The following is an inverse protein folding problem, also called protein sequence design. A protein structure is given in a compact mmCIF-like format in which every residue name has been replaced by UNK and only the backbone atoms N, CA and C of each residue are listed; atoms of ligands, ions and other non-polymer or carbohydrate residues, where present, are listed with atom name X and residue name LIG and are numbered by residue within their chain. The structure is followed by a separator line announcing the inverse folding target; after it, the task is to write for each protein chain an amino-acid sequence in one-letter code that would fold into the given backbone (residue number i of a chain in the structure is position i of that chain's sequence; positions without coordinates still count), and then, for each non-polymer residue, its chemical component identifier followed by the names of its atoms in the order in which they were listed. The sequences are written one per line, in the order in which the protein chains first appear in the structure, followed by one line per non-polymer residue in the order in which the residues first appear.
data_IF_161208895360
#
_entry.id   IF_161208895360
#
_cell.length_a   1.000
_cell.length_b   1.000
_cell.length_c   1.000
_cell.angle_alpha   90.00
_cell.angle_beta   90.00
_cell.angle_gamma   90.00
#
_symmetry.space_group_name_H-M   'P 1'
#
loop_
_entity.id
_entity.type
_entity.pdbx_description
1 polymer ?
#
# COMPACT_ATOMS: atom_id res chain seq x y z
N UNK A 1 -24.89 -51.65 -14.28
CA UNK A 1 -25.74 -50.64 -15.27
C UNK A 1 -25.69 -49.03 -14.22
N UNK A 2 -25.32 -48.47 -15.12
CA UNK A 2 -24.39 -47.05 -14.46
C UNK A 2 -26.10 -46.25 -13.91
N UNK A 3 -25.97 -45.46 -12.55
CA UNK A 3 -26.33 -44.57 -12.20
C UNK A 3 -25.34 -43.46 -12.23
N UNK A 4 -25.18 -42.25 -13.15
CA UNK A 4 -24.33 -41.00 -12.44
C UNK A 4 -24.84 -39.83 -12.26
N UNK A 5 -25.04 -39.91 -10.76
CA UNK A 5 -25.54 -38.90 -10.57
C UNK A 5 -24.52 -37.51 -10.22
N UNK A 6 -25.00 -36.62 -11.41
CA UNK A 6 -24.03 -35.46 -11.36
C UNK A 6 -24.28 -34.36 -10.33
N UNK A 7 -23.31 -34.13 -9.35
CA UNK A 7 -23.36 -33.19 -7.94
C UNK A 7 -23.60 -31.97 -8.87
N UNK A 8 -24.24 -30.83 -8.72
CA UNK A 8 -24.48 -29.16 -8.74
C UNK A 8 -22.98 -28.72 -8.13
N UNK A 9 -22.54 -27.76 -9.30
CA UNK A 9 -21.39 -27.40 -8.84
C UNK A 9 -22.05 -26.13 -7.53
N UNK A 10 -21.04 -26.05 -6.10
CA UNK A 10 -21.81 -24.99 -5.64
C UNK A 10 -21.13 -23.34 -6.42
N UNK A 11 -21.99 -22.57 -5.46
CA UNK A 11 -21.97 -20.76 -6.03
C UNK A 11 -20.29 -20.50 -6.17
N UNK A 12 -20.34 -19.66 -7.07
CA UNK A 12 -18.87 -18.92 -7.46
C UNK A 12 -19.20 -17.66 -6.21
N UNK A 13 -18.24 -17.48 -6.08
CA UNK A 13 -17.87 -16.21 -4.80
C UNK A 13 -19.24 -15.10 -4.39
N UNK A 14 -19.17 -14.40 -3.19
CA UNK A 14 -19.84 -12.92 -3.20
C UNK A 14 -18.90 -12.47 -3.77
N UNK A 15 -18.96 -11.44 -5.06
CA UNK A 15 -18.64 -10.74 -5.71
C UNK A 15 -18.67 -9.44 -4.69
N UNK A 16 -17.60 -9.09 -4.16
CA UNK A 16 -17.73 -7.88 -2.85
C UNK A 16 -17.99 -6.86 -3.98
N UNK A 17 -18.87 -6.63 -5.05
CA UNK A 17 -19.06 -5.48 -5.65
C UNK A 17 -20.40 -4.59 -4.57
N UNK A 18 -18.88 -3.42 -3.75
CA UNK A 18 -19.78 -1.88 -3.79
C UNK A 18 -18.26 -1.46 -3.22
N UNK A 19 -17.74 -1.25 -4.05
CA UNK A 19 -16.58 -0.28 -3.44
C UNK A 19 -17.53 0.95 -3.34
N UNK A 20 -18.79 1.47 -3.16
CA UNK A 20 -19.22 2.32 -2.60
C UNK A 20 -18.47 2.96 -1.25
N UNK A 21 -17.70 4.40 -1.79
CA UNK A 21 -17.74 5.27 -0.93
C UNK A 21 -17.49 4.92 0.60
N UNK A 22 -16.12 4.04 1.11
CA UNK A 22 -16.19 4.25 2.13
C UNK A 22 -16.18 5.68 3.17
N UNK A 23 -17.11 6.09 4.16
CA UNK A 23 -17.20 7.36 4.09
C UNK A 23 -16.28 7.73 5.12
N UNK A 24 -14.92 7.22 5.31
CA UNK A 24 -13.81 7.58 6.42
C UNK A 24 -12.63 8.69 5.91
N UNK A 25 -13.03 8.96 4.47
CA UNK A 25 -12.24 9.35 3.80
C UNK A 25 -12.64 10.61 2.43
N UNK A 26 -12.77 11.55 3.03
CA UNK A 26 -13.26 12.54 1.92
C UNK A 26 -12.45 13.01 1.04
N UNK A 27 -12.33 12.83 0.09
CA UNK A 27 -12.14 13.25 -1.46
C UNK A 27 -10.70 14.94 -1.04
N UNK A 28 -9.82 14.18 -0.77
CA UNK A 28 -9.09 15.32 -1.12
C UNK A 28 -8.09 15.53 -2.43
N UNK A 29 -7.22 16.77 -2.86
CA UNK A 29 -6.48 16.77 -3.98
C UNK A 29 -5.12 15.32 -3.78
N UNK A 30 -5.28 14.98 -2.48
CA UNK A 30 -3.92 14.41 -2.24
C UNK A 30 -4.84 13.00 -1.88
N UNK A 31 -5.94 12.51 -2.14
CA UNK A 31 -6.99 11.33 -1.89
C UNK A 31 -7.39 11.41 -3.17
N UNK A 32 -6.96 11.16 -4.32
CA UNK A 32 -7.65 10.83 -5.50
C UNK A 32 -9.03 9.86 -5.68
N UNK A 33 -10.05 10.14 -6.14
CA UNK A 33 -11.02 8.76 -6.13
C UNK A 33 -10.62 8.10 -7.38
N UNK A 34 -9.57 7.79 -7.19
CA UNK A 34 -8.81 6.65 -8.68
C UNK A 34 -9.00 5.38 -8.37
N UNK A 35 -8.75 4.20 -9.18
CA UNK A 35 -7.98 2.94 -8.82
C UNK A 35 -6.99 2.27 -8.09
N UNK A 36 -7.47 2.01 -6.99
CA UNK A 36 -5.84 1.43 -6.03
C UNK A 36 -4.28 1.21 -6.88
N UNK A 37 -4.54 0.76 -8.15
CA UNK A 37 -3.27 0.82 -9.27
C UNK A 37 -3.25 2.03 -9.42
N UNK A 38 -3.87 3.04 -9.37
CA UNK A 38 -3.19 4.39 -9.84
C UNK A 38 -2.50 5.31 -8.57
N UNK A 39 -3.10 4.88 -7.29
CA UNK A 39 -2.19 5.75 -6.42
C UNK A 39 -0.78 5.82 -6.05
N UNK A 40 0.23 4.60 -6.31
CA UNK A 40 1.14 4.84 -6.73
C UNK A 40 1.82 6.32 -7.46
N UNK A 41 1.36 6.33 -8.66
CA UNK A 41 1.43 7.41 -9.31
C UNK A 41 0.68 8.70 -9.11
N UNK A 42 -0.38 8.53 -8.53
CA UNK A 42 -1.85 10.06 -8.67
C UNK A 42 -1.50 10.72 -6.98
N UNK A 43 -0.97 9.55 -5.88
CA UNK A 43 -0.83 10.39 -4.52
C UNK A 43 0.91 11.23 -4.36
N UNK A 44 0.72 12.28 -4.74
CA UNK A 44 2.25 12.88 -4.85
C UNK A 44 2.00 13.87 -3.64
N UNK A 45 3.07 13.42 -3.41
CA UNK A 45 4.00 13.91 -1.67
C UNK A 45 4.01 15.34 -1.63
N UNK A 46 3.75 15.71 -0.54
CA UNK A 46 4.04 17.66 -0.15
C UNK A 46 5.64 18.23 -0.89
N UNK A 47 6.40 17.03 -1.04
CA UNK A 47 8.12 17.66 -1.53
C UNK A 47 7.98 16.31 -2.19
N UNK A 48 7.83 16.60 -3.15
CA UNK A 48 8.28 15.61 -4.48
C UNK A 48 9.37 15.98 -4.84
N UNK A 49 9.81 14.11 -5.93
CA UNK A 49 11.32 14.39 -6.09
C UNK A 49 12.22 15.68 -6.77
N UNK A 50 11.46 16.70 -7.27
CA UNK A 50 12.09 18.36 -7.81
C UNK A 50 12.50 18.87 -7.18
N UNK A 51 12.42 18.81 -5.96
CA UNK A 51 12.77 19.50 -4.53
C UNK A 51 14.40 19.07 -4.02
N UNK A 52 14.70 17.71 -4.25
CA UNK A 52 15.87 17.18 -3.66
C UNK A 52 16.87 16.95 -4.86
N UNK A 53 17.06 17.78 -5.81
CA UNK A 53 17.97 17.85 -7.21
C UNK A 53 17.75 19.31 -7.54
N UNK A 54 18.34 20.13 -7.14
CA UNK A 54 18.14 21.44 -7.20
C UNK A 54 19.55 21.98 -8.20
N UNK A 55 19.73 21.09 -8.79
CA UNK A 55 20.79 21.01 -9.87
C UNK A 55 20.78 21.22 -11.76
N UNK A 56 19.35 20.53 -11.38
CA UNK A 56 18.65 20.38 -12.77
C UNK A 56 17.43 20.19 -12.73
N UNK A 57 16.87 21.71 -13.44
CA UNK A 57 15.53 22.29 -14.09
C UNK A 57 14.68 21.24 -14.93
N UNK A 58 14.12 19.90 -14.59
CA UNK A 58 13.46 18.96 -15.13
C UNK A 58 12.50 19.16 -15.51
N UNK A 59 11.71 19.31 -16.57
CA UNK A 59 10.23 19.40 -16.91
C UNK A 59 9.44 18.50 -16.31
N UNK A 60 8.12 19.55 -15.94
CA UNK A 60 6.86 18.25 -15.97
C UNK A 60 6.59 17.21 -16.53
N UNK A 61 6.75 17.11 -17.84
CA UNK A 61 6.89 15.98 -18.48
C UNK A 61 7.78 15.26 -18.28
N UNK A 62 9.26 15.25 -18.23
CA UNK A 62 10.21 14.34 -18.03
C UNK A 62 10.21 13.42 -16.60
N UNK A 63 9.35 14.60 -15.33
CA UNK A 63 9.06 13.89 -14.17
C UNK A 63 8.00 12.84 -13.89
N UNK A 64 7.19 13.12 -14.93
CA UNK A 64 6.18 12.26 -15.07
C UNK A 64 6.33 11.11 -15.90
N UNK A 65 7.43 11.13 -16.53
CA UNK A 65 7.33 10.25 -17.65
C UNK A 65 8.60 8.96 -16.94
N UNK A 66 9.31 9.59 -15.85
CA UNK A 66 10.14 8.85 -14.69
C UNK A 66 9.35 8.29 -13.61
N UNK A 67 8.40 8.78 -12.94
CA UNK A 67 7.33 8.40 -12.50
C UNK A 67 6.55 6.97 -13.28
N UNK A 68 5.73 6.93 -14.37
CA UNK A 68 5.37 5.84 -15.13
C UNK A 68 6.15 4.97 -15.54
N UNK A 69 7.58 5.71 -15.67
CA UNK A 69 8.51 3.83 -16.08
C UNK A 69 8.90 3.32 -14.75
N UNK A 70 8.88 4.00 -13.90
CA UNK A 70 9.52 3.14 -11.88
C UNK A 70 8.15 2.26 -12.00
N UNK A 71 6.73 2.59 -12.07
CA UNK A 71 5.65 2.28 -11.94
C UNK A 71 5.66 0.73 -12.58
N UNK A 72 5.85 1.04 -14.03
CA UNK A 72 6.06 -0.29 -15.17
C UNK A 72 7.05 -1.48 -14.29
N UNK A 73 7.63 -0.88 -12.95
CA UNK A 73 8.32 -2.56 -12.23
C UNK A 73 7.43 -3.20 -11.77
N UNK A 74 6.51 -2.69 -11.55
CA UNK A 74 5.16 -4.01 -11.22
C UNK A 74 3.87 -4.08 -12.09
N UNK A 75 3.49 -5.25 -11.55
CA UNK A 75 2.43 -5.77 -13.08
C UNK A 75 1.14 -4.87 -12.20
N UNK A 76 -0.22 -4.68 -12.71
CA UNK A 76 -1.48 -4.15 -12.51
C UNK A 76 -1.81 -4.84 -11.14
N UNK A 77 -2.00 -5.86 -11.25
CA UNK A 77 -2.18 -6.54 -9.48
C UNK A 77 -1.76 -5.93 -8.66
N UNK A 78 -0.42 -6.24 -8.42
CA UNK A 78 0.81 -5.76 -7.60
C UNK A 78 0.58 -4.47 -7.06
N UNK A 79 0.21 -3.49 -8.29
CA UNK A 79 -0.26 -1.75 -7.61
C UNK A 79 -1.12 -1.76 -7.48
N UNK A 80 -2.54 -2.79 -7.43
CA UNK A 80 -3.83 -2.45 -6.69
C UNK A 80 -3.49 -2.79 -5.37
N UNK A 81 -2.73 -3.98 -5.32
CA UNK A 81 -2.17 -4.20 -3.72
C UNK A 81 -2.01 -3.71 -3.00
N UNK A 82 -0.32 -2.75 -4.09
CA UNK A 82 0.10 -2.12 -3.37
C UNK A 82 -0.47 -0.63 -2.74
N UNK A 83 -1.53 -0.13 -3.57
CA UNK A 83 -2.20 1.27 -3.57
C UNK A 83 -3.09 0.45 -2.42
N UNK A 84 -3.55 -0.33 -2.02
CA UNK A 84 -4.03 -0.88 -1.06
C UNK A 84 -3.85 -0.79 0.24
N UNK A 85 -2.47 -0.66 0.35
CA UNK A 85 -1.29 -0.58 1.62
C UNK A 85 -1.00 0.22 1.83
N UNK A 86 -0.74 1.47 0.90
CA UNK A 86 -0.16 2.74 1.01
C UNK A 86 -1.90 3.64 1.55
N UNK A 87 -3.34 3.12 1.38
CA UNK A 87 -4.32 3.74 1.73
C UNK A 87 -3.94 3.30 3.13
N UNK A 88 -4.24 2.09 3.27
CA UNK A 88 -4.35 1.52 5.03
C UNK A 88 -3.01 2.36 5.79
N UNK A 89 -2.19 3.14 5.34
CA UNK A 89 -0.93 3.87 5.63
C UNK A 89 -1.27 5.16 6.13
N UNK A 90 -2.03 5.58 4.78
CA UNK A 90 -2.47 7.07 5.66
C UNK A 90 -3.84 6.98 6.01
N UNK A 91 -5.01 5.85 6.57
CA UNK A 91 -5.78 5.90 7.20
C UNK A 91 -5.01 5.92 8.71
N UNK A 92 -3.89 5.30 8.54
CA UNK A 92 -3.07 4.85 10.19
C UNK A 92 -3.04 6.22 10.77
N UNK A 93 -1.73 6.82 9.47
CA UNK A 93 -1.88 8.26 10.11
C UNK A 93 -2.54 9.57 10.01
N UNK A 94 -3.51 9.32 9.94
CA UNK A 94 -4.39 10.17 10.22
C UNK A 94 -5.32 10.07 11.44
N UNK A 95 -5.45 8.60 11.90
CA UNK A 95 -5.81 8.10 12.90
C UNK A 95 -4.64 8.44 13.99
N UNK A 96 -3.63 8.82 14.15
CA UNK A 96 -3.02 8.56 14.99
C UNK A 96 -2.53 10.92 14.80
N UNK A 97 -3.18 11.46 14.28
CA UNK A 97 -3.07 13.01 14.06
C UNK A 97 -1.26 13.12 13.53
N UNK A 98 -1.39 12.41 12.44
CA UNK A 98 0.09 12.66 11.86
C UNK A 98 0.23 13.71 11.16
N UNK A 99 0.64 14.67 11.01
CA UNK A 99 0.80 15.58 10.02
C UNK A 99 1.14 15.28 8.57
N UNK A 100 0.61 15.56 7.60
CA UNK A 100 0.45 15.31 6.20
C UNK A 100 2.14 15.45 5.68
N UNK A 101 2.61 16.59 6.64
CA UNK A 101 4.22 17.04 6.55
C UNK A 101 4.96 16.34 6.76
N UNK A 102 5.47 15.13 7.95
CA UNK A 102 5.61 14.18 8.23
C UNK A 102 5.29 12.83 7.94
N UNK A 103 4.56 12.64 7.08
CA UNK A 103 4.40 11.46 6.25
C UNK A 103 5.37 10.83 5.34
N UNK A 104 6.23 12.08 4.70
CA UNK A 104 7.74 11.53 3.99
C UNK A 104 8.50 12.38 4.91
N UNK A 105 9.61 12.06 4.51
CA UNK A 105 10.36 10.44 4.36
C UNK A 105 9.65 9.77 5.63
N UNK A 106 9.39 8.76 5.43
CA UNK A 106 9.20 7.60 6.03
C UNK A 106 9.22 7.44 7.41
N UNK A 107 9.50 8.09 8.69
CA UNK A 107 10.13 7.86 9.96
C UNK A 107 10.12 6.96 10.10
N UNK A 108 11.28 6.11 10.82
CA UNK A 108 11.00 4.41 11.15
C UNK A 108 9.88 3.97 11.68
N UNK A 109 9.98 4.84 12.78
CA UNK A 109 9.10 4.57 13.96
C UNK A 109 7.77 4.88 14.11
N UNK A 110 7.18 5.48 12.62
CA UNK A 110 6.06 5.33 11.86
C UNK A 110 5.72 3.94 11.19
N UNK A 111 6.52 3.80 10.62
CA UNK A 111 6.29 2.72 9.81
C UNK A 111 6.47 1.12 10.86
N UNK A 112 7.30 1.06 11.99
CA UNK A 112 6.93 0.05 12.77
C UNK A 112 5.57 0.41 13.50
N UNK A 113 5.08 1.57 13.99
CA UNK A 113 3.79 1.63 14.55
C UNK A 113 2.97 1.27 13.98
N UNK A 114 3.14 1.08 12.32
CA UNK A 114 1.72 0.93 11.28
C UNK A 114 1.87 -0.79 11.28
N UNK A 115 3.21 -1.24 11.21
CA UNK A 115 2.87 -2.69 11.12
C UNK A 115 2.71 -3.64 12.46
N UNK A 116 3.34 -2.85 13.59
CA UNK A 116 2.32 -3.29 14.96
C UNK A 116 0.83 -2.91 15.18
N UNK A 117 0.54 -1.81 14.37
CA UNK A 117 -1.21 -2.09 14.15
C UNK A 117 -1.74 -2.86 13.60
N UNK A 118 -1.27 -3.84 12.65
CA UNK A 118 -1.67 -4.11 11.81
C UNK A 118 -1.64 -5.70 12.22
N UNK A 119 -0.72 -6.01 13.38
CA UNK A 119 -0.41 -7.12 13.69
C UNK A 119 -1.85 -7.49 14.46
N UNK A 120 -2.13 -9.35 14.44
CA UNK A 120 -3.30 -9.62 14.96
C UNK A 120 -4.77 -9.17 14.02
N UNK A 121 -4.39 -8.52 13.40
CA UNK A 121 -5.64 -8.35 12.50
C UNK A 121 -5.66 -8.75 11.07
N UNK A 122 -4.55 -8.42 11.02
CA UNK A 122 -4.17 -9.12 8.84
C UNK A 122 -3.25 -10.19 9.29
N UNK A 123 -2.99 -10.85 8.03
CA UNK A 123 -2.11 -11.89 7.69
C UNK A 123 -0.94 -11.29 7.46
N UNK A 124 0.52 -11.85 8.25
CA UNK A 124 1.96 -11.58 7.97
C UNK A 124 2.25 -11.30 6.26
N UNK A 125 1.55 -11.79 5.21
CA UNK A 125 1.74 -11.47 3.59
C UNK A 125 0.83 -10.39 3.58
N UNK A 126 -0.25 -9.71 4.10
CA UNK A 126 -0.62 -8.30 3.46
C UNK A 126 -0.06 -7.64 4.39
N UNK A 127 0.27 -7.24 5.84
CA UNK A 127 1.42 -6.61 5.95
C UNK A 127 2.14 -6.28 5.16
N UNK A 128 3.20 -7.20 4.41
CA UNK A 128 4.39 -7.38 4.16
C UNK A 128 3.81 -6.55 2.63
N UNK A 129 2.97 -7.31 2.02
CA UNK A 129 2.51 -6.52 0.76
C UNK A 129 2.11 -5.01 1.21
N UNK A 130 1.55 -4.60 2.26
CA UNK A 130 1.06 -3.15 2.62
C UNK A 130 2.57 -1.98 2.83
N UNK A 131 3.29 -2.56 3.34
CA UNK A 131 4.64 -2.22 3.59
C UNK A 131 5.39 -2.44 2.31
N UNK A 132 5.59 -3.17 1.58
CA UNK A 132 6.19 -2.75 0.14
C UNK A 132 5.35 -1.81 -0.59
N UNK A 133 3.91 -1.34 -0.78
CA UNK A 133 3.11 -0.98 -1.49
C UNK A 133 3.68 0.83 -0.54
N UNK A 134 3.74 0.96 0.35
CA UNK A 134 4.57 2.47 0.92
C UNK A 134 6.06 2.75 0.47
N UNK A 135 6.86 1.48 0.86
CA UNK A 135 8.00 1.47 -0.16
C UNK A 135 8.04 1.47 -1.46
N UNK A 136 7.22 1.10 -2.03
CA UNK A 136 6.90 1.37 -3.95
C UNK A 136 6.63 3.18 -4.08
N UNK A 137 5.67 3.23 -3.41
CA UNK A 137 5.49 4.73 -3.31
C UNK A 137 6.45 5.76 -2.99
N UNK A 138 7.32 5.40 -2.43
CA UNK A 138 8.96 6.32 -2.14
C UNK A 138 9.42 5.99 -3.33
N UNK A 139 9.77 4.85 -3.61
CA UNK A 139 10.87 4.48 -4.94
C UNK A 139 9.97 5.78 -6.31
N UNK A 140 8.85 5.65 -6.05
CA UNK A 140 8.09 6.31 -7.23
C UNK A 140 8.52 7.73 -7.15
N UNK A 141 8.29 8.33 -6.33
CA UNK A 141 8.30 9.47 -5.74
C UNK A 141 9.48 9.89 -5.21
N UNK A 142 10.58 9.44 -5.46
CA UNK A 142 11.88 9.53 -5.06
C UNK A 142 12.55 9.98 -3.41
N UNK A 143 11.59 9.45 -2.71
CA UNK A 143 11.93 9.77 -1.30
C UNK A 143 12.44 9.24 -0.52
N UNK A 144 13.75 9.33 0.95
CA UNK A 144 13.95 8.44 1.16
C UNK A 144 13.90 7.31 1.77
N UNK A 145 14.24 6.28 1.86
CA UNK A 145 13.49 4.50 2.49
C UNK A 145 14.13 4.22 3.32
N UNK A 146 14.72 5.19 4.74
CA UNK A 146 15.72 4.77 5.14
C UNK A 146 15.29 4.03 6.74
N UNK A 147 14.80 2.72 6.50
CA UNK A 147 14.26 1.54 7.54
C UNK A 147 15.27 1.37 7.86
N UNK A 148 15.30 0.61 9.49
CA UNK A 148 15.69 -0.43 10.26
C UNK A 148 15.53 -1.72 9.35
N UNK A 149 16.50 -2.04 8.48
CA UNK A 149 16.13 -3.62 8.17
C UNK A 149 15.86 -4.87 9.32
N UNK A 150 16.49 -4.82 10.15
CA UNK A 150 16.42 -5.86 11.42
C UNK A 150 15.25 -5.71 12.15
N UNK A 151 14.59 -4.44 12.36
CA UNK A 151 13.75 -4.10 13.27
C UNK A 151 12.34 -4.30 12.65
N UNK A 152 12.48 -3.69 11.16
CA UNK A 152 11.11 -4.12 10.22
C UNK A 152 10.98 -5.27 9.69
N UNK A 153 12.20 -6.39 9.90
CA UNK A 153 11.89 -7.96 9.52
C UNK A 153 11.74 -8.63 11.25
N UNK A 154 11.86 -8.46 12.12
CA UNK A 154 11.60 -8.86 13.49
C UNK A 154 10.39 -8.48 13.61
N UNK A 155 9.70 -7.29 13.46
CA UNK A 155 8.27 -6.89 13.35
C UNK A 155 7.39 -7.25 12.57
N UNK A 156 7.44 -7.34 11.26
CA UNK A 156 7.06 -8.69 10.13
C UNK A 156 7.35 -9.95 10.74
N UNK A 157 7.99 -10.75 11.36
CA UNK A 157 8.07 -11.99 11.82
C UNK A 157 7.28 -12.31 12.76
N UNK A 158 7.17 -10.75 14.42
CA UNK A 158 6.12 -11.16 14.82
C UNK A 158 4.58 -10.95 14.39
N UNK A 159 4.79 -9.87 13.55
CA UNK A 159 2.99 -9.85 12.95
C UNK A 159 2.03 -11.37 12.20
N UNK A 160 3.52 -11.87 11.53
CA UNK A 160 3.25 -13.26 11.13
C UNK A 160 3.03 -14.44 12.01
N UNK A 161 3.61 -14.17 13.32
CA UNK A 161 2.94 -15.31 14.23
C UNK A 161 1.96 -15.17 14.74
N UNK A 162 1.91 -13.72 15.28
CA UNK A 162 0.49 -12.87 16.05
C UNK A 162 -0.76 -13.12 15.05
N UNK A 163 -0.64 -13.35 13.56
CA UNK A 163 -2.07 -13.42 12.59
C UNK A 163 -3.01 -14.48 12.87
N UNK A 164 -4.48 -13.98 12.99
CA UNK A 164 -5.65 -15.09 12.98
C UNK A 164 -4.92 -16.10 12.75
N UNK A 165 -5.99 -17.72 12.95
CA UNK A 165 -5.50 -19.00 12.76
C UNK A 165 -5.98 -19.00 11.65
N UNK A 166 -7.47 -18.30 11.18
CA UNK A 166 -7.83 -18.65 10.25
C UNK A 166 -7.06 -18.38 8.74
N UNK A 167 -5.96 -17.24 9.16
CA UNK A 167 -5.24 -17.09 7.89
C UNK A 167 -3.73 -18.11 8.15
N UNK A 168 -3.29 -18.52 8.81
CA UNK A 168 -2.20 -19.94 8.89
C UNK A 168 -2.44 -20.86 8.08
N UNK A 169 -1.27 -20.54 6.74
CA UNK A 169 -1.75 -22.02 6.06
C UNK A 169 -1.31 -23.52 6.97
N UNK A 170 -2.13 -24.51 6.38
CA UNK A 170 -1.79 -25.52 6.85
C UNK A 170 -0.14 -26.07 6.76
#
# INVERSE_FOLDING_TARGET
PNTTGRAPRSPKKPMVSSLESNPLLCPSPLCPSCKARDWLLLWVPIKPRSILDSKATLSLIDMQRIYSVIAHAWADSTKETYGSGLLAFHIFCDNKNIPKLERPPAVPSIISAFISNLAGSYSGSAISNYVSGVKAWHTVHGLEWALNDTETDALLKAASSLAPSQSKRP
#
